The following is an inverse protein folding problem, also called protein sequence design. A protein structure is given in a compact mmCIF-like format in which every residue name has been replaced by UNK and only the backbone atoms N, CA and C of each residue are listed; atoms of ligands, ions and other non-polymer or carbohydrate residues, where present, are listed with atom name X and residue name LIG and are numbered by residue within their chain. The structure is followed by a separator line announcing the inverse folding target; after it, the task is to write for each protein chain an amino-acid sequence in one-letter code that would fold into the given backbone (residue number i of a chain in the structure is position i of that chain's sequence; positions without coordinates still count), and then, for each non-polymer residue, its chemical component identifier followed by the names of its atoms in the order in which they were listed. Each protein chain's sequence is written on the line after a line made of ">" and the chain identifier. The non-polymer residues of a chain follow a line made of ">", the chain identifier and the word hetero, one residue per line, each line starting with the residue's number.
data_IF_665623481999
#
_entry.id   IF_665623481999
#
_cell.length_a   1.000
_cell.length_b   1.000
_cell.length_c   1.000
_cell.angle_alpha   90.00
_cell.angle_beta   90.00
_cell.angle_gamma   90.00
#
_symmetry.space_group_name_H-M   'P 1'
#
loop_
_entity.id
_entity.type
_entity.pdbx_description
1 polymer ?
#
# COMPACT_ATOMS: atom_id res chain seq x y z
N UNK A 1 -19.93 -3.84 -28.84
CA UNK A 1 -18.50 -3.72 -28.25
C UNK A 1 -19.07 -4.85 -26.88
N UNK A 2 -18.13 -6.01 -26.39
CA UNK A 2 -18.27 -6.65 -25.84
C UNK A 2 -18.34 -6.31 -24.70
N UNK A 3 -19.49 -6.14 -23.59
CA UNK A 3 -18.72 -5.76 -22.13
C UNK A 3 -18.35 -6.81 -21.48
N UNK A 4 -17.39 -7.04 -20.89
CA UNK A 4 -16.91 -7.90 -20.00
C UNK A 4 -17.47 -8.17 -18.80
N UNK A 5 -18.13 -9.31 -18.79
CA UNK A 5 -18.85 -10.14 -17.84
C UNK A 5 -17.65 -10.30 -16.85
N UNK A 6 -17.70 -9.28 -15.77
CA UNK A 6 -16.77 -9.60 -14.32
C UNK A 6 -17.68 -9.45 -13.72
N UNK A 7 -17.93 -11.26 -12.92
CA UNK A 7 -18.68 -11.05 -12.02
C UNK A 7 -18.03 -10.60 -10.61
N UNK A 8 -18.93 -10.13 -10.01
CA UNK A 8 -18.51 -9.10 -8.93
C UNK A 8 -17.14 -10.05 -8.24
N UNK A 9 -17.16 -11.43 -8.28
CA UNK A 9 -16.81 -12.67 -7.26
C UNK A 9 -14.91 -12.82 -7.96
N UNK A 10 -14.81 -12.01 -9.05
CA UNK A 10 -13.79 -11.96 -9.52
C UNK A 10 -12.76 -10.95 -9.08
N UNK A 11 -13.29 -9.95 -8.56
CA UNK A 11 -12.07 -9.08 -8.35
C UNK A 11 -11.93 -8.84 -7.00
N UNK A 12 -10.74 -8.44 -7.13
CA UNK A 12 -9.93 -7.85 -5.69
C UNK A 12 -8.93 -6.32 -5.47
N UNK A 13 -9.68 -5.46 -5.04
CA UNK A 13 -9.01 -3.55 -4.79
C UNK A 13 -7.93 -3.84 -3.92
N UNK A 14 -7.05 -3.06 -4.27
CA UNK A 14 -5.96 -2.49 -3.24
C UNK A 14 -5.79 -1.25 -3.23
N UNK A 15 -5.58 -0.79 -1.90
CA UNK A 15 -4.98 0.79 -1.78
C UNK A 15 -3.70 0.70 -0.53
N UNK A 16 -2.47 0.22 -0.79
CA UNK A 16 -1.51 0.86 -1.30
C UNK A 16 -1.33 2.21 -0.10
N UNK A 17 -1.39 3.15 -0.43
CA UNK A 17 -0.88 4.33 0.32
C UNK A 17 -2.29 4.66 0.81
N UNK A 18 -3.24 4.46 1.33
CA UNK A 18 -4.32 4.83 1.95
C UNK A 18 -4.01 5.44 3.01
N UNK A 19 -3.34 5.56 4.04
CA UNK A 19 -3.07 5.90 5.19
C UNK A 19 -1.67 6.95 5.50
N UNK A 20 -1.30 7.97 5.78
CA UNK A 20 -0.18 8.91 6.39
C UNK A 20 -0.07 8.45 7.67
N UNK A 21 -0.51 7.05 8.36
CA UNK A 21 0.05 7.06 10.02
C UNK A 21 1.40 6.91 9.93
N UNK A 22 2.45 6.90 10.74
CA UNK A 22 3.35 6.31 11.33
C UNK A 22 2.91 5.47 12.70
N UNK A 23 3.78 4.22 12.71
CA UNK A 23 3.71 4.14 14.28
C UNK A 23 4.07 4.39 15.04
N UNK A 24 3.54 4.69 16.54
CA UNK A 24 3.95 5.50 17.62
C UNK A 24 5.54 4.96 17.61
N UNK A 25 6.69 3.66 17.81
CA UNK A 25 7.72 2.99 17.29
C UNK A 25 8.91 4.05 16.40
N UNK A 26 8.27 4.51 15.79
CA UNK A 26 9.09 5.47 14.55
C UNK A 26 8.80 6.33 14.27
N UNK A 27 7.75 7.08 15.39
CA UNK A 27 8.29 8.82 15.66
C UNK A 27 7.83 9.65 14.53
N UNK A 28 8.64 10.63 14.24
CA UNK A 28 8.11 11.32 13.06
C UNK A 28 9.00 10.81 11.96
N UNK A 29 9.90 9.75 11.79
CA UNK A 29 10.64 9.66 11.07
C UNK A 29 11.84 10.62 10.74
N UNK A 30 11.88 11.27 11.82
CA UNK A 30 13.08 13.21 11.33
C UNK A 30 11.96 13.98 10.33
N UNK A 31 10.63 13.87 10.15
CA UNK A 31 9.99 14.42 9.43
C UNK A 31 9.39 15.94 10.24
N UNK A 32 9.26 16.94 9.14
CA UNK A 32 8.62 17.72 9.99
C UNK A 32 6.95 17.71 9.74
N UNK A 33 5.70 18.14 10.49
CA UNK A 33 4.51 17.93 10.23
C UNK A 33 3.73 18.43 8.54
N UNK A 34 4.37 19.36 8.27
CA UNK A 34 3.93 19.55 6.70
C UNK A 34 4.54 18.63 5.95
N UNK A 35 5.49 17.61 5.60
CA UNK A 35 5.62 16.73 5.31
C UNK A 35 4.90 14.96 4.99
N UNK A 36 4.95 15.17 6.56
CA UNK A 36 3.66 14.21 7.47
C UNK A 36 2.44 14.04 6.64
N UNK A 37 2.61 15.39 6.67
CA UNK A 37 0.65 16.09 5.62
C UNK A 37 0.68 15.77 4.72
N UNK A 38 1.92 15.98 3.51
CA UNK A 38 2.06 16.30 2.30
C UNK A 38 1.69 14.51 1.57
N UNK A 39 1.61 14.72 0.37
CA UNK A 39 1.51 13.62 -0.39
C UNK A 39 2.97 12.42 -0.82
N UNK A 40 4.04 12.77 -0.17
CA UNK A 40 5.03 11.92 -0.32
C UNK A 40 4.74 11.26 1.19
N UNK A 41 3.72 11.45 2.03
CA UNK A 41 3.54 10.16 2.78
C UNK A 41 2.04 9.22 2.63
N UNK A 42 1.36 9.57 1.27
CA UNK A 42 0.02 8.97 0.93
C UNK A 42 -0.19 9.47 -0.31
N UNK A 43 -1.58 8.28 -0.25
CA UNK A 43 -2.18 8.86 -1.92
C UNK A 43 -3.42 9.77 -0.80
N UNK A 44 -3.86 11.00 -0.95
CA UNK A 44 -4.70 11.80 -0.77
C UNK A 44 -5.85 11.30 -1.36
N UNK A 45 -7.07 10.83 -0.65
CA UNK A 45 -8.46 10.64 -1.67
C UNK A 45 -8.34 9.23 -2.12
N UNK A 46 -7.26 8.28 -2.26
CA UNK A 46 -7.25 7.05 -2.76
C UNK A 46 -7.56 6.21 -2.44
N UNK A 47 -7.39 6.48 -0.51
CA UNK A 47 -8.74 5.24 0.65
C UNK A 47 -10.01 4.86 0.10
N UNK A 48 -11.06 6.48 0.13
CA UNK A 48 -12.43 6.52 -0.12
C UNK A 48 -12.80 5.90 -1.52
N UNK A 49 -11.85 6.27 -2.57
CA UNK A 49 -12.11 6.22 -4.00
C UNK A 49 -11.80 4.34 -3.80
N UNK A 50 -11.00 3.64 -2.96
CA UNK A 50 -10.32 2.47 -3.48
C UNK A 50 -11.99 1.71 -2.68
N UNK A 51 -12.52 2.55 -1.13
CA UNK A 51 -13.51 1.87 -0.75
C UNK A 51 -14.90 1.98 -1.74
N UNK A 52 -15.43 3.31 -2.30
CA UNK A 52 -16.31 2.96 -2.92
C UNK A 52 -16.54 2.56 -4.22
N UNK A 53 -15.26 2.60 -4.72
CA UNK A 53 -15.17 1.56 -6.02
C UNK A 53 -15.11 -0.24 -5.52
N UNK A 54 -14.63 -0.84 -4.72
CA UNK A 54 -14.87 -1.98 -4.03
C UNK A 54 -16.48 -2.22 -3.57
N UNK A 55 -16.90 -1.07 -3.11
CA UNK A 55 -18.65 -1.47 -2.72
C UNK A 55 -19.68 -1.58 -4.15
N UNK A 56 -19.36 -1.14 -5.42
CA UNK A 56 -20.05 -0.85 -6.20
C UNK A 56 -19.44 -2.15 -7.47
N UNK A 57 -18.78 -2.54 -6.84
CA UNK A 57 -17.88 -3.91 -7.37
C UNK A 57 -18.28 -5.10 -6.72
N UNK A 58 -18.97 -5.09 -5.56
CA UNK A 58 -18.82 -6.04 -4.31
C UNK A 58 -17.74 -7.12 -4.09
N UNK A 59 -16.20 -6.09 -4.25
CA UNK A 59 -15.56 -6.57 -3.85
C UNK A 59 -14.59 -6.78 -2.58
N UNK A 60 -13.70 -7.03 -2.23
CA UNK A 60 -12.73 -7.15 -1.01
C UNK A 60 -11.86 -6.02 -1.23
N UNK A 61 -11.64 -5.24 -0.35
CA UNK A 61 -10.40 -3.99 -0.32
C UNK A 61 -9.67 -4.33 0.54
N UNK A 62 -8.46 -4.42 0.84
CA UNK A 62 -6.92 -4.44 1.01
C UNK A 62 -6.06 -3.07 1.18
N UNK A 63 -6.92 -2.38 2.24
CA UNK A 63 -5.65 -0.77 2.01
C UNK A 63 -4.66 -1.01 3.11
N UNK A 64 -3.64 -0.43 2.95
CA UNK A 64 -2.33 0.32 3.04
C UNK A 64 -2.90 0.44 4.65
N UNK A 65 -2.27 0.39 6.23
CA UNK A 65 -2.67 0.63 7.25
C UNK A 65 -1.62 1.85 7.50
N UNK A 66 -0.62 2.00 7.04
CA UNK A 66 0.39 2.86 7.44
C UNK A 66 1.06 3.33 6.32
N UNK A 67 1.63 4.66 6.55
CA UNK A 67 2.50 5.41 5.38
C UNK A 67 3.12 4.64 4.40
N UNK A 68 3.43 5.07 3.34
CA UNK A 68 4.67 4.51 2.23
C UNK A 68 6.19 4.87 2.90
N UNK A 69 6.19 5.65 3.61
CA UNK A 69 7.32 6.11 4.15
C UNK A 69 7.43 5.04 5.36
N UNK A 70 6.98 4.48 5.92
CA UNK A 70 7.50 3.29 7.00
C UNK A 70 7.74 2.21 6.15
N UNK A 71 6.70 2.08 5.03
CA UNK A 71 6.96 0.66 3.96
C UNK A 71 6.22 0.93 2.99
N UNK A 72 6.92 0.96 1.37
CA UNK A 72 5.80 0.98 0.36
C UNK A 72 5.89 -0.05 -0.15
N UNK A 73 3.90 0.01 0.07
CA UNK A 73 3.42 -1.80 0.11
C UNK A 73 3.37 -1.73 -2.24
N UNK A 74 3.60 -0.72 -2.51
CA UNK A 74 3.74 -0.77 -4.33
C UNK A 74 4.94 -0.99 -4.69
N UNK A 75 6.00 -1.70 -3.77
CA UNK A 75 7.50 -2.02 -4.44
C UNK A 75 7.57 -3.34 -4.13
N UNK A 76 8.49 -4.12 -4.41
CA UNK A 76 8.78 -5.36 -4.40
C UNK A 76 9.59 -5.84 -3.05
N UNK A 77 9.96 -6.74 -1.86
CA UNK A 77 10.13 -6.57 -0.82
C UNK A 77 11.53 -6.69 -0.93
N UNK A 78 12.52 -6.26 -2.07
CA UNK A 78 13.97 -6.47 -1.79
C UNK A 78 14.52 -5.58 -2.29
N UNK A 79 13.48 -4.77 -2.99
CA UNK A 79 14.12 -3.11 -3.75
C UNK A 79 14.44 -2.45 -2.39
N UNK A 80 16.17 -1.84 -2.15
CA UNK A 80 16.14 -0.74 -2.03
C UNK A 80 14.94 0.30 -1.34
N UNK A 81 14.51 1.24 -2.31
CA UNK A 81 13.18 1.80 -2.07
C UNK A 81 11.39 1.50 -1.52
N UNK A 82 11.92 0.16 -0.97
CA UNK A 82 10.46 -0.68 0.02
C UNK A 82 10.84 0.47 1.27
N UNK A 83 11.41 0.87 1.51
CA UNK A 83 11.91 1.81 3.09
C UNK A 83 12.64 2.69 2.62
N UNK A 84 11.74 4.08 1.57
CA UNK A 84 12.09 4.90 1.21
C UNK A 84 13.40 5.73 2.35
N UNK A 85 14.36 6.29 1.69
CA UNK A 85 15.29 7.11 2.53
C UNK A 85 15.39 8.35 2.16
N UNK A 86 14.47 8.38 0.55
CA UNK A 86 14.29 9.67 -0.18
C UNK A 86 12.87 9.28 -0.69
N UNK A 87 11.81 10.68 -0.15
CA UNK A 87 10.63 10.25 -0.64
C UNK A 87 9.78 11.62 -1.46
N UNK A 88 9.92 11.69 -2.71
CA UNK A 88 9.75 12.98 -3.57
C UNK A 88 10.75 13.83 -3.58
N UNK A 89 12.01 13.68 -3.23
CA UNK A 89 13.35 14.49 -3.20
C UNK A 89 13.40 15.15 -1.34
N UNK A 90 12.06 14.64 -0.87
CA UNK A 90 12.58 14.73 0.63
C UNK A 90 13.05 13.76 1.34
N UNK A 91 14.31 13.87 2.14
CA UNK A 91 15.16 13.39 2.80
C UNK A 91 13.99 12.77 3.95
N UNK A 92 14.41 11.08 4.15
CA UNK A 92 13.76 10.65 5.46
C UNK A 92 14.35 9.96 6.24
N UNK A 93 15.01 10.95 7.43
CA UNK A 93 15.85 10.69 8.28
C UNK A 93 16.36 9.23 9.11
N UNK A 94 14.97 8.82 9.88
CA UNK A 94 14.01 7.47 9.99
C UNK A 94 14.74 6.92 9.04
N UNK A 95 15.06 6.87 7.79
CA UNK A 95 14.97 5.36 7.34
C UNK A 95 16.73 5.36 6.58
N UNK A 96 17.46 6.83 7.04
CA UNK A 96 18.66 6.58 6.59
C UNK A 96 19.61 5.16 7.89
N UNK A 97 20.43 4.57 7.09
CA UNK A 97 21.45 3.43 7.34
C UNK A 97 20.64 2.71 8.38
N UNK A 98 19.43 2.27 8.11
CA UNK A 98 18.82 1.33 9.02
C UNK A 98 19.67 -0.31 8.56
N UNK A 99 19.83 -1.52 9.15
CA UNK A 99 20.54 -2.10 9.09
C UNK A 99 20.00 -3.42 8.55
N UNK A 100 21.09 -4.49 8.05
CA UNK A 100 19.72 -5.28 7.65
C UNK A 100 18.40 -6.06 7.92
N UNK A 101 19.14 -6.17 9.96
CA UNK A 101 17.85 -6.66 10.61
C UNK A 101 16.73 -5.82 11.17
N UNK A 102 17.06 -4.11 11.07
CA UNK A 102 15.79 -3.33 11.31
C UNK A 102 14.92 -3.40 10.17
N UNK A 103 15.63 -3.22 8.66
CA UNK A 103 15.19 -3.60 7.98
C UNK A 103 14.18 -4.65 7.61
N UNK A 104 14.39 -6.23 7.98
CA UNK A 104 13.80 -7.18 7.87
C UNK A 104 12.82 -6.85 8.81
N UNK A 105 12.89 -6.49 10.43
CA UNK A 105 12.01 -6.63 11.59
C UNK A 105 10.36 -5.59 10.96
N UNK A 106 11.14 -4.22 10.16
CA UNK A 106 10.40 -3.34 9.77
C UNK A 106 9.08 -4.00 8.45
N UNK A 107 10.14 -4.73 7.37
CA UNK A 107 9.08 -5.86 6.32
C UNK A 107 8.13 -6.96 6.97
N UNK A 108 9.21 -7.34 8.10
CA UNK A 108 8.14 -8.46 8.68
C UNK A 108 7.02 -7.83 9.56
N UNK A 109 7.20 -6.83 9.66
CA UNK A 109 5.79 -5.98 10.94
C UNK A 109 4.80 -5.74 10.12
N UNK A 110 5.62 -4.74 8.85
CA UNK A 110 4.77 -3.67 8.09
C UNK A 110 4.21 -4.21 6.64
N UNK A 111 4.78 -4.76 5.61
CA UNK A 111 4.57 -5.50 4.31
C UNK A 111 3.80 -6.72 4.26
N UNK A 112 4.73 -7.74 5.21
CA UNK A 112 4.91 -9.08 4.53
C UNK A 112 3.19 -9.59 5.39
N UNK A 113 2.69 -8.94 6.35
CA UNK A 113 0.86 -9.35 6.52
C UNK A 113 0.57 -9.20 5.66
N UNK A 114 0.10 -7.23 5.14
CA UNK A 114 -0.50 -7.52 4.08
C UNK A 114 -0.42 -7.85 2.34
N UNK A 115 1.25 -7.95 2.15
CA UNK A 115 0.87 -8.50 1.31
C UNK A 115 0.71 -10.19 1.05
N UNK A 116 0.61 -10.60 2.02
CA UNK A 116 0.25 -12.49 2.16
C UNK A 116 -1.39 -12.06 2.08
N UNK A 117 -1.93 -11.47 2.69
CA UNK A 117 -3.36 -11.44 2.62
C UNK A 117 -3.86 -10.80 1.30
N UNK A 118 -3.26 -10.37 0.83
CA UNK A 118 -3.50 -9.89 -0.95
C UNK A 118 -3.02 -11.08 -1.65
N UNK A 119 -2.09 -11.57 -1.54
CA UNK A 119 -1.63 -12.90 -2.25
C UNK A 119 -2.29 -13.73 -1.99
N UNK A 120 -2.82 -14.60 -0.80
CA UNK A 120 -4.01 -14.91 -0.51
C UNK A 120 -5.45 -14.94 -1.30
N UNK A 121 -6.07 -13.80 -0.80
CA UNK A 121 -7.24 -12.90 -1.75
C UNK A 121 -7.30 -13.59 -3.29
N UNK A 122 -6.06 -13.42 -4.01
CA UNK A 122 -6.10 -13.45 -5.21
C UNK A 122 -5.63 -14.62 -5.80
N UNK A 123 -5.23 -15.39 -4.69
CA UNK A 123 -5.00 -16.86 -5.18
C UNK A 123 -6.15 -17.77 -5.04
N UNK A 124 -6.95 -17.40 -4.01
CA UNK A 124 -8.55 -18.45 -3.55
C UNK A 124 -9.17 -17.64 -4.87
N UNK A 125 -9.46 -16.68 -5.43
CA UNK A 125 -9.76 -16.31 -6.53
C UNK A 125 -9.61 -17.02 -7.83
N UNK A 126 -8.09 -17.34 -8.18
CA UNK A 126 -7.74 -17.70 -9.21
C UNK A 126 -8.39 -19.30 -8.85
N UNK A 127 -7.89 -19.80 -7.93
CA UNK A 127 -8.53 -21.73 -7.51
C UNK A 127 -9.97 -21.68 -7.55
N UNK A 128 -10.74 -20.66 -7.05
CA UNK A 128 -12.24 -21.09 -7.52
C UNK A 128 -13.14 -20.60 -8.69
N UNK A 129 -12.00 -19.72 -9.39
CA UNK A 129 -13.04 -18.90 -10.79
C UNK A 129 -12.25 -19.17 -11.78
N UNK A 130 -11.07 -19.47 -11.88
CA UNK A 130 -10.18 -19.93 -12.88
C UNK A 130 -9.34 -17.95 -13.51
N UNK A 131 -9.86 -16.71 -12.55
CA UNK A 131 -9.05 -15.54 -12.93
C UNK A 131 -9.50 -15.06 -11.96
N UNK A 132 -8.74 -13.91 -11.71
CA UNK A 132 -8.55 -12.58 -10.94
C UNK A 132 -8.10 -11.51 -11.37
N UNK A 133 -9.34 -10.26 -11.19
CA UNK A 133 -8.98 -9.15 -11.82
C UNK A 133 -8.60 -8.31 -10.49
N UNK A 134 -7.23 -8.03 -10.31
CA UNK A 134 -6.80 -7.05 -8.79
C UNK A 134 -6.86 -5.91 -9.37
N UNK A 135 -7.18 -4.67 -8.93
CA UNK A 135 -7.51 -3.08 -9.45
C UNK A 135 -6.60 -2.80 -8.06
N UNK A 136 -5.34 -2.09 -8.08
CA UNK A 136 -4.78 -1.09 -7.53
C UNK A 136 -5.48 0.70 -7.58
N UNK A 137 -5.54 1.06 -6.63
CA UNK A 137 -6.21 2.71 -6.08
C UNK A 137 -5.20 3.12 -6.10
N UNK A 138 -5.03 4.26 -6.32
CA UNK A 138 -4.00 5.13 -6.39
C UNK A 138 -4.20 6.74 -6.84
N UNK A 139 -3.58 7.80 -6.01
CA UNK A 139 -3.55 9.12 -6.56
C UNK A 139 -2.57 10.30 -6.61
N UNK A 140 -2.63 10.72 -7.67
CA UNK A 140 -1.08 11.62 -7.51
C UNK A 140 -1.48 13.50 -7.73
N UNK A 141 -0.55 14.08 -6.90
CA UNK A 141 -0.57 15.55 -7.09
C UNK A 141 -0.78 15.93 -8.46
N UNK A 142 -1.55 16.74 -8.73
CA UNK A 142 -1.14 17.58 -10.03
C UNK A 142 0.26 17.94 -10.32
#
# INVERSE_FOLDING_TARGET
>A
MARLKIAPTHVVVTCEHASRRIPTSLGSLGLGARALASHIAWDRGARPAATALARRLSAPVYHGRYSRLVVDLNRSRHQPKVIPAIAFGTPVPGNRALTGEERERRLARYYDPWRLAVEEAIADRIAHQGRCLHISVHSFTP
#
